data_IF_499694470467
#
_entry.id   IF_499694470467
#
_cell.length_a   1.000
_cell.length_b   1.000
_cell.length_c   1.000
_cell.angle_alpha   90.00
_cell.angle_beta   90.00
_cell.angle_gamma   90.00
#
_symmetry.space_group_name_H-M   'P 1'
#
loop_
_entity.id
_entity.type
_entity.pdbx_description
1 polymer ?
2 non-polymer ?
3 water ?
#
# COMPACT_ATOMS: atom_id res chain seq x y z
N UNK A 1 9.24 16.63 21.90
CA UNK A 1 8.65 15.30 22.27
C UNK A 1 7.88 15.38 23.57
N UNK A 2 7.13 16.48 23.71
CA UNK A 2 6.34 16.78 24.91
C UNK A 2 7.30 17.38 25.93
N UNK A 3 8.56 16.95 25.82
CA UNK A 3 9.68 17.36 26.66
C UNK A 3 10.38 16.07 27.11
N UNK A 4 9.66 14.95 26.99
CA UNK A 4 10.19 13.63 27.35
C UNK A 4 9.83 12.60 26.26
N UNK A 5 10.16 12.95 25.02
CA UNK A 5 9.91 12.11 23.84
C UNK A 5 8.43 11.87 23.53
N UNK A 6 8.04 12.12 22.28
CA UNK A 6 6.66 11.91 21.89
C UNK A 6 6.16 12.80 20.77
N UNK A 7 6.91 13.85 20.46
CA UNK A 7 6.54 14.79 19.40
C UNK A 7 6.76 14.21 18.02
N UNK A 8 6.84 12.89 17.96
CA UNK A 8 7.03 12.21 16.70
C UNK A 8 5.65 12.10 16.07
N UNK A 9 4.62 12.38 16.87
CA UNK A 9 3.23 12.34 16.43
C UNK A 9 2.85 13.58 15.63
N UNK A 10 3.67 14.63 15.72
CA UNK A 10 3.40 15.87 14.99
C UNK A 10 3.81 15.63 13.54
N UNK A 11 4.97 15.02 13.37
CA UNK A 11 5.49 14.71 12.05
C UNK A 11 4.49 13.81 11.34
N UNK A 12 3.94 12.84 12.07
CA UNK A 12 2.97 11.89 11.53
C UNK A 12 1.71 12.60 11.05
N UNK A 13 1.16 13.47 11.90
CA UNK A 13 -0.05 14.22 11.57
C UNK A 13 0.19 15.14 10.37
N UNK A 14 1.37 15.74 10.32
CA UNK A 14 1.73 16.62 9.22
C UNK A 14 1.79 15.87 7.89
N UNK A 15 2.52 14.76 7.88
CA UNK A 15 2.66 13.96 6.66
C UNK A 15 1.44 13.16 6.26
N UNK A 16 0.45 13.10 7.15
CA UNK A 16 -0.77 12.35 6.85
C UNK A 16 -2.00 13.25 6.79
N UNK A 17 -1.97 14.36 7.52
CA UNK A 17 -3.07 15.31 7.53
C UNK A 17 -4.41 14.71 7.94
N UNK A 18 -5.48 15.16 7.29
CA UNK A 18 -6.82 14.68 7.60
C UNK A 18 -6.93 13.16 7.49
N UNK A 19 -6.00 12.56 6.76
CA UNK A 19 -5.94 11.10 6.57
C UNK A 19 -5.69 10.34 7.88
N UNK A 20 -5.18 11.04 8.88
CA UNK A 20 -4.91 10.44 10.18
C UNK A 20 -6.20 9.95 10.85
N UNK A 21 -6.09 8.85 11.59
CA UNK A 21 -7.21 8.25 12.31
C UNK A 21 -6.90 8.44 13.78
N UNK A 22 -5.89 9.26 14.04
CA UNK A 22 -5.47 9.51 15.41
C UNK A 22 -5.08 10.96 15.69
N UNK A 23 -5.25 11.35 16.95
CA UNK A 23 -4.90 12.68 17.43
C UNK A 23 -3.48 12.47 17.93
N UNK A 24 -2.76 13.55 18.23
CA UNK A 24 -1.38 13.39 18.70
C UNK A 24 -1.28 12.69 20.05
N UNK A 25 -2.27 12.90 20.90
CA UNK A 25 -2.26 12.27 22.21
C UNK A 25 -2.44 10.75 22.09
N UNK A 26 -3.28 10.33 21.15
CA UNK A 26 -3.54 8.92 20.94
C UNK A 26 -2.33 8.28 20.28
N UNK A 27 -1.69 9.02 19.38
CA UNK A 27 -0.50 8.52 18.69
C UNK A 27 0.59 8.28 19.73
N UNK A 28 0.68 9.19 20.70
CA UNK A 28 1.68 9.06 21.76
C UNK A 28 1.40 7.85 22.62
N UNK A 29 0.12 7.54 22.79
CA UNK A 29 -0.28 6.38 23.59
C UNK A 29 0.09 5.11 22.86
N UNK A 30 -0.25 5.06 21.57
CA UNK A 30 0.07 3.94 20.70
C UNK A 30 1.60 3.83 20.70
N UNK A 31 2.28 4.97 20.64
CA UNK A 31 3.74 4.99 20.66
C UNK A 31 4.29 4.39 21.95
N UNK A 32 3.70 4.77 23.09
CA UNK A 32 4.13 4.24 24.38
C UNK A 32 3.97 2.73 24.43
N UNK A 33 2.91 2.23 23.80
CA UNK A 33 2.66 0.80 23.77
C UNK A 33 3.63 0.17 22.78
N UNK A 34 3.86 0.87 21.68
CA UNK A 34 4.77 0.43 20.63
C UNK A 34 6.16 0.19 21.21
N UNK A 35 6.62 1.12 22.03
CA UNK A 35 7.93 1.05 22.67
C UNK A 35 8.05 -0.04 23.73
N UNK A 36 6.92 -0.43 24.33
CA UNK A 36 6.97 -1.49 25.33
C UNK A 36 7.27 -2.80 24.60
N UNK A 37 6.80 -2.90 23.36
CA UNK A 37 7.00 -4.09 22.56
C UNK A 37 8.23 -4.01 21.66
N UNK A 38 8.59 -2.80 21.24
CA UNK A 38 9.76 -2.58 20.40
C UNK A 38 10.51 -1.40 20.99
N UNK A 39 11.27 -1.64 22.06
CA UNK A 39 12.07 -0.65 22.79
C UNK A 39 12.84 0.35 21.93
N UNK A 40 13.39 -0.12 20.82
CA UNK A 40 14.17 0.73 19.93
C UNK A 40 13.33 1.69 19.10
N UNK A 41 12.04 1.40 18.98
CA UNK A 41 11.18 2.26 18.19
C UNK A 41 11.35 1.98 16.71
N UNK A 42 12.02 0.89 16.38
CA UNK A 42 12.25 0.50 15.00
C UNK A 42 11.67 -0.88 14.80
N UNK A 43 11.23 -1.16 13.58
CA UNK A 43 10.64 -2.46 13.28
C UNK A 43 11.22 -2.97 11.97
N UNK A 44 11.69 -4.21 11.98
CA UNK A 44 12.29 -4.81 10.80
C UNK A 44 11.24 -5.25 9.79
N UNK A 45 11.69 -5.64 8.61
CA UNK A 45 10.77 -6.09 7.58
C UNK A 45 10.10 -7.40 7.99
N UNK A 46 10.87 -8.31 8.59
CA UNK A 46 10.31 -9.58 9.04
C UNK A 46 9.21 -9.35 10.07
N UNK A 47 9.44 -8.43 11.00
CA UNK A 47 8.45 -8.12 12.03
C UNK A 47 7.22 -7.46 11.43
N UNK A 48 7.43 -6.60 10.44
CA UNK A 48 6.32 -5.92 9.78
C UNK A 48 5.49 -6.97 9.04
N UNK A 49 6.17 -7.89 8.37
CA UNK A 49 5.50 -8.97 7.65
C UNK A 49 4.63 -9.79 8.59
N UNK A 50 5.10 -9.99 9.81
CA UNK A 50 4.34 -10.78 10.78
C UNK A 50 2.99 -10.14 11.09
N UNK A 51 2.95 -8.82 11.08
CA UNK A 51 1.70 -8.12 11.35
C UNK A 51 0.67 -8.54 10.31
N UNK A 52 1.06 -8.49 9.04
CA UNK A 52 0.14 -8.86 7.97
C UNK A 52 -0.15 -10.36 7.90
N UNK A 53 0.81 -11.19 8.28
CA UNK A 53 0.59 -12.63 8.26
C UNK A 53 -0.47 -12.96 9.30
N UNK A 54 -0.41 -12.26 10.42
CA UNK A 54 -1.35 -12.45 11.52
C UNK A 54 -2.75 -11.96 11.19
N UNK A 55 -2.83 -10.79 10.55
CA UNK A 55 -4.14 -10.22 10.29
C UNK A 55 -4.78 -10.46 8.93
N UNK A 56 -4.15 -11.30 8.13
CA UNK A 56 -4.69 -11.70 6.84
C UNK A 56 -4.47 -13.21 6.71
N UNK A 57 -5.03 -13.99 7.66
CA UNK A 57 -4.90 -15.45 7.68
C UNK A 57 -5.48 -16.13 6.45
N UNK A 58 -6.41 -15.46 5.79
CA UNK A 58 -7.04 -16.03 4.62
C UNK A 58 -6.21 -15.85 3.35
N UNK A 59 -5.18 -15.01 3.44
CA UNK A 59 -4.34 -14.72 2.28
C UNK A 59 -2.87 -15.11 2.45
N UNK A 60 -2.05 -14.67 1.49
CA UNK A 60 -0.60 -14.93 1.49
C UNK A 60 0.01 -13.53 1.31
N UNK A 61 0.03 -12.75 2.40
CA UNK A 61 0.54 -11.39 2.47
C UNK A 61 2.02 -11.07 2.53
N UNK A 62 2.88 -12.09 2.51
CA UNK A 62 4.30 -11.84 2.62
C UNK A 62 4.86 -10.85 1.59
N UNK A 63 4.63 -11.12 0.30
CA UNK A 63 5.14 -10.23 -0.73
C UNK A 63 4.57 -8.83 -0.58
N UNK A 64 3.27 -8.76 -0.33
CA UNK A 64 2.58 -7.49 -0.15
C UNK A 64 3.21 -6.67 0.98
N UNK A 65 3.35 -7.29 2.14
CA UNK A 65 3.94 -6.61 3.29
C UNK A 65 5.36 -6.14 2.96
N UNK A 66 6.12 -6.96 2.25
CA UNK A 66 7.49 -6.56 1.89
C UNK A 66 7.51 -5.33 0.97
N UNK A 67 6.61 -5.27 0.01
CA UNK A 67 6.56 -4.13 -0.91
C UNK A 67 6.13 -2.86 -0.17
N UNK A 68 5.20 -3.01 0.76
CA UNK A 68 4.71 -1.88 1.53
C UNK A 68 5.85 -1.34 2.39
N UNK A 69 6.56 -2.25 3.04
CA UNK A 69 7.70 -1.90 3.88
C UNK A 69 8.75 -1.16 3.04
N UNK A 70 9.01 -1.67 1.85
CA UNK A 70 10.00 -1.05 0.96
C UNK A 70 9.58 0.30 0.39
N UNK A 71 8.29 0.52 0.21
CA UNK A 71 7.79 1.77 -0.35
C UNK A 71 8.37 2.98 0.36
N UNK A 72 8.79 2.78 1.61
CA UNK A 72 9.35 3.88 2.38
C UNK A 72 10.85 4.12 2.18
N UNK A 73 11.37 3.71 1.02
CA UNK A 73 12.79 3.90 0.64
C UNK A 73 13.41 2.83 -0.28
N UNK A 74 12.58 1.97 -0.86
CA UNK A 74 13.06 0.91 -1.76
C UNK A 74 14.21 0.07 -1.18
N UNK A 75 14.14 -0.19 0.12
CA UNK A 75 15.16 -0.98 0.80
C UNK A 75 14.49 -2.08 1.64
N UNK A 76 14.93 -3.32 1.45
CA UNK A 76 14.41 -4.47 2.19
C UNK A 76 15.09 -4.64 3.54
N UNK A 77 16.29 -4.09 3.65
CA UNK A 77 17.05 -4.19 4.89
C UNK A 77 16.59 -3.07 5.83
N UNK A 78 17.27 -2.94 6.96
CA UNK A 78 16.91 -1.88 7.88
C UNK A 78 15.57 -2.00 8.56
N UNK A 79 15.02 -0.86 8.94
CA UNK A 79 13.77 -0.81 9.67
C UNK A 79 12.88 0.37 9.29
N UNK A 80 11.70 0.39 9.90
CA UNK A 80 10.76 1.50 9.74
C UNK A 80 10.71 2.07 11.14
N UNK A 81 10.51 3.37 11.26
CA UNK A 81 10.40 3.96 12.58
C UNK A 81 8.90 3.98 12.84
N UNK A 82 8.49 4.44 14.01
CA UNK A 82 7.07 4.47 14.35
C UNK A 82 6.25 5.25 13.33
N UNK A 83 6.79 6.38 12.87
CA UNK A 83 6.09 7.20 11.92
C UNK A 83 5.75 6.46 10.63
N UNK A 84 6.75 5.83 10.03
CA UNK A 84 6.54 5.09 8.79
C UNK A 84 5.65 3.86 9.01
N UNK A 85 5.73 3.27 10.19
CA UNK A 85 4.90 2.11 10.50
C UNK A 85 3.42 2.52 10.61
N UNK A 86 3.14 3.66 11.24
CA UNK A 86 1.77 4.15 11.36
C UNK A 86 1.26 4.55 9.98
N UNK A 87 2.09 5.24 9.21
CA UNK A 87 1.67 5.65 7.88
C UNK A 87 1.43 4.43 6.98
N UNK A 88 2.25 3.40 7.12
CA UNK A 88 2.09 2.19 6.31
C UNK A 88 0.75 1.50 6.59
N UNK A 89 0.38 1.41 7.86
CA UNK A 89 -0.88 0.79 8.22
C UNK A 89 -2.03 1.63 7.67
N UNK A 90 -1.85 2.94 7.67
CA UNK A 90 -2.90 3.81 7.13
C UNK A 90 -3.07 3.59 5.63
N UNK A 91 -1.95 3.48 4.92
CA UNK A 91 -1.99 3.27 3.48
C UNK A 91 -2.70 1.97 3.09
N UNK A 92 -2.49 0.91 3.85
CA UNK A 92 -3.12 -0.36 3.52
C UNK A 92 -4.52 -0.55 4.06
N UNK A 93 -4.87 0.16 5.13
CA UNK A 93 -6.16 -0.07 5.77
C UNK A 93 -7.10 1.07 6.16
N UNK A 94 -6.74 2.32 5.89
CA UNK A 94 -7.62 3.42 6.29
C UNK A 94 -7.63 4.58 5.31
N UNK A 95 -8.70 5.37 5.35
CA UNK A 95 -8.79 6.53 4.49
C UNK A 95 -9.14 6.30 3.04
N UNK A 96 -9.11 7.38 2.27
CA UNK A 96 -9.45 7.36 0.85
C UNK A 96 -8.22 7.21 -0.04
N UNK A 97 -8.38 6.42 -1.10
CA UNK A 97 -7.32 6.14 -2.06
C UNK A 97 -6.75 7.37 -2.75
N UNK A 98 -7.63 8.30 -3.15
CA UNK A 98 -7.21 9.51 -3.85
C UNK A 98 -6.23 10.39 -3.11
N UNK A 99 -6.12 10.17 -1.80
CA UNK A 99 -5.19 10.94 -1.00
C UNK A 99 -3.92 10.12 -0.81
N UNK A 100 -3.88 8.94 -1.41
CA UNK A 100 -2.72 8.06 -1.30
C UNK A 100 -1.99 7.84 -2.63
N UNK A 101 -2.33 8.60 -3.67
CA UNK A 101 -1.73 8.39 -4.99
C UNK A 101 -0.22 8.58 -5.12
N UNK A 102 0.34 9.53 -4.38
CA UNK A 102 1.78 9.78 -4.42
C UNK A 102 2.49 8.58 -3.78
N UNK A 103 1.92 8.07 -2.69
CA UNK A 103 2.49 6.92 -2.02
C UNK A 103 2.31 5.70 -2.91
N UNK A 104 1.17 5.61 -3.57
CA UNK A 104 0.89 4.48 -4.45
C UNK A 104 1.96 4.40 -5.53
N UNK A 105 2.41 5.56 -6.02
CA UNK A 105 3.45 5.56 -7.04
C UNK A 105 4.72 4.92 -6.46
N UNK A 106 5.09 5.31 -5.25
CA UNK A 106 6.28 4.75 -4.62
C UNK A 106 6.15 3.25 -4.43
N UNK A 107 4.93 2.78 -4.17
CA UNK A 107 4.69 1.36 -4.00
C UNK A 107 4.92 0.63 -5.32
N UNK A 108 4.41 1.19 -6.41
CA UNK A 108 4.55 0.58 -7.72
C UNK A 108 5.95 0.70 -8.32
N UNK A 109 6.68 1.75 -7.95
CA UNK A 109 8.05 1.91 -8.45
C UNK A 109 8.95 1.02 -7.57
N UNK A 110 8.87 -0.29 -7.79
CA UNK A 110 9.63 -1.25 -7.00
C UNK A 110 11.13 -0.98 -6.82
N UNK A 111 11.86 -0.69 -7.90
CA UNK A 111 13.29 -0.45 -7.75
C UNK A 111 13.62 0.99 -7.36
N UNK A 112 12.58 1.82 -7.30
CA UNK A 112 12.76 3.21 -6.91
C UNK A 112 13.57 4.06 -7.85
N UNK A 113 13.61 3.70 -9.13
CA UNK A 113 14.38 4.47 -10.09
C UNK A 113 13.61 5.65 -10.69
N UNK A 114 12.48 6.01 -10.07
CA UNK A 114 11.71 7.15 -10.56
C UNK A 114 10.59 6.93 -11.55
N UNK A 115 10.49 5.73 -12.12
CA UNK A 115 9.42 5.44 -13.06
C UNK A 115 8.96 4.01 -12.86
N UNK A 116 7.77 3.72 -13.35
CA UNK A 116 7.21 2.39 -13.22
C UNK A 116 7.30 1.62 -14.53
N UNK A 117 7.81 0.40 -14.45
CA UNK A 117 7.91 -0.43 -15.62
C UNK A 117 6.76 -1.43 -15.62
N UNK A 118 6.56 -2.06 -16.76
CA UNK A 118 5.51 -3.04 -16.93
C UNK A 118 5.65 -4.18 -15.94
N UNK A 119 6.88 -4.64 -15.75
CA UNK A 119 7.15 -5.74 -14.83
C UNK A 119 6.88 -5.37 -13.38
N UNK A 120 7.09 -4.10 -13.03
CA UNK A 120 6.85 -3.66 -11.66
C UNK A 120 5.35 -3.67 -11.40
N UNK A 121 4.57 -3.27 -12.40
CA UNK A 121 3.13 -3.29 -12.22
C UNK A 121 2.71 -4.74 -11.95
N UNK A 122 3.24 -5.68 -12.71
CA UNK A 122 2.88 -7.09 -12.51
C UNK A 122 3.30 -7.59 -11.13
N UNK A 123 4.49 -7.20 -10.68
CA UNK A 123 4.96 -7.63 -9.37
C UNK A 123 4.03 -7.17 -8.26
N UNK A 124 3.63 -5.90 -8.30
CA UNK A 124 2.75 -5.35 -7.29
C UNK A 124 1.32 -5.90 -7.44
N UNK A 125 0.80 -5.93 -8.66
CA UNK A 125 -0.54 -6.47 -8.88
C UNK A 125 -0.61 -7.91 -8.37
N UNK A 126 0.46 -8.67 -8.56
CA UNK A 126 0.50 -10.06 -8.09
C UNK A 126 0.46 -10.12 -6.56
N UNK A 127 1.27 -9.29 -5.92
CA UNK A 127 1.33 -9.23 -4.47
C UNK A 127 -0.04 -8.88 -3.88
N UNK A 128 -0.71 -7.91 -4.49
CA UNK A 128 -2.05 -7.50 -4.05
C UNK A 128 -3.06 -8.62 -4.33
N UNK A 129 -2.92 -9.27 -5.48
CA UNK A 129 -3.83 -10.36 -5.85
C UNK A 129 -3.83 -11.43 -4.75
N UNK A 130 -2.63 -11.74 -4.25
CA UNK A 130 -2.46 -12.74 -3.20
C UNK A 130 -3.09 -12.35 -1.87
N UNK A 131 -3.58 -11.11 -1.78
CA UNK A 131 -4.24 -10.64 -0.57
C UNK A 131 -5.72 -10.97 -0.63
N UNK A 132 -6.18 -11.42 -1.80
CA UNK A 132 -7.58 -11.78 -2.00
C UNK A 132 -7.74 -13.26 -1.66
N UNK A 133 -8.71 -13.61 -0.81
CA UNK A 133 -8.89 -15.02 -0.51
C UNK A 133 -9.43 -15.75 -1.74
N UNK A 134 -8.96 -16.98 -1.98
CA UNK A 134 -9.40 -17.78 -3.13
C UNK A 134 -10.92 -17.70 -3.31
N UNK A 135 -11.63 -17.66 -2.19
CA UNK A 135 -13.09 -17.58 -2.20
C UNK A 135 -13.61 -16.37 -2.98
N UNK A 136 -12.94 -15.22 -2.88
CA UNK A 136 -13.40 -14.01 -3.56
C UNK A 136 -13.00 -13.81 -5.03
N UNK A 137 -11.90 -14.43 -5.46
CA UNK A 137 -11.43 -14.27 -6.85
C UNK A 137 -12.44 -14.70 -7.92
N UNK A 138 -13.39 -15.55 -7.54
CA UNK A 138 -14.41 -16.02 -8.46
C UNK A 138 -15.43 -14.94 -8.81
N UNK A 139 -15.55 -13.93 -7.95
CA UNK A 139 -16.47 -12.82 -8.20
C UNK A 139 -15.82 -11.80 -9.12
N UNK A 140 -14.52 -11.97 -9.39
CA UNK A 140 -13.78 -11.05 -10.24
C UNK A 140 -14.08 -11.19 -11.73
N UNK A 141 -14.13 -10.07 -12.45
CA UNK A 141 -14.39 -10.08 -13.89
C UNK A 141 -13.40 -11.00 -14.61
N UNK A 142 -13.86 -11.65 -15.68
CA UNK A 142 -13.01 -12.56 -16.44
C UNK A 142 -11.71 -11.89 -16.87
N UNK A 143 -11.81 -10.68 -17.41
CA UNK A 143 -10.62 -9.99 -17.88
C UNK A 143 -9.82 -9.29 -16.80
N UNK A 144 -10.14 -9.59 -15.54
CA UNK A 144 -9.44 -9.00 -14.40
C UNK A 144 -9.28 -10.04 -13.30
N UNK A 145 -9.40 -11.32 -13.64
CA UNK A 145 -9.30 -12.38 -12.64
C UNK A 145 -7.96 -13.07 -12.41
N UNK A 146 -6.89 -12.58 -13.02
CA UNK A 146 -5.55 -13.14 -12.81
C UNK A 146 -4.60 -11.95 -12.77
N UNK A 147 -3.42 -12.10 -12.15
CA UNK A 147 -2.45 -11.01 -12.07
C UNK A 147 -2.04 -10.50 -13.45
N UNK A 148 -1.82 -11.43 -14.37
CA UNK A 148 -1.43 -11.12 -15.74
C UNK A 148 -2.47 -10.25 -16.44
N UNK A 149 -3.73 -10.64 -16.34
CA UNK A 149 -4.80 -9.89 -16.98
C UNK A 149 -4.94 -8.49 -16.39
N UNK A 150 -4.92 -8.39 -15.06
CA UNK A 150 -5.05 -7.10 -14.40
C UNK A 150 -3.89 -6.18 -14.74
N UNK A 151 -2.67 -6.69 -14.62
CA UNK A 151 -1.48 -5.90 -14.91
C UNK A 151 -1.42 -5.41 -16.36
N UNK A 152 -1.83 -6.25 -17.30
CA UNK A 152 -1.80 -5.83 -18.70
C UNK A 152 -2.91 -4.82 -18.98
N UNK A 153 -4.03 -4.94 -18.28
CA UNK A 153 -5.11 -3.99 -18.47
C UNK A 153 -4.67 -2.61 -17.98
N UNK A 154 -3.95 -2.58 -16.86
CA UNK A 154 -3.44 -1.33 -16.32
C UNK A 154 -2.47 -0.70 -17.31
N UNK A 155 -1.56 -1.51 -17.84
CA UNK A 155 -0.58 -1.03 -18.80
C UNK A 155 -1.29 -0.51 -20.04
N UNK A 156 -2.35 -1.20 -20.45
CA UNK A 156 -3.09 -0.78 -21.63
C UNK A 156 -3.80 0.54 -21.39
N UNK A 157 -4.39 0.70 -20.21
CA UNK A 157 -5.08 1.94 -19.88
C UNK A 157 -4.11 3.10 -19.90
N UNK A 158 -2.84 2.83 -19.62
CA UNK A 158 -1.85 3.90 -19.66
C UNK A 158 -1.28 4.05 -21.06
N UNK A 159 -1.82 3.25 -21.99
CA UNK A 159 -1.40 3.29 -23.38
C UNK A 159 0.10 3.13 -23.54
N UNK A 160 0.66 2.17 -22.80
CA UNK A 160 2.09 1.92 -22.84
C UNK A 160 2.49 0.69 -23.64
N UNK A 161 3.70 0.76 -24.19
CA UNK A 161 4.28 -0.35 -24.94
C UNK A 161 5.09 -1.14 -23.92
N UNK A 162 5.44 -2.37 -24.26
CA UNK A 162 6.18 -3.21 -23.34
C UNK A 162 7.35 -2.55 -22.62
N UNK A 163 8.16 -1.76 -23.32
CA UNK A 163 9.29 -1.15 -22.64
C UNK A 163 9.21 0.33 -22.32
N UNK A 164 7.99 0.86 -22.24
CA UNK A 164 7.83 2.27 -21.90
C UNK A 164 7.98 2.44 -20.39
N UNK A 165 8.18 3.69 -19.97
CA UNK A 165 8.34 4.03 -18.56
C UNK A 165 7.15 4.89 -18.14
N UNK A 166 6.54 4.56 -17.01
CA UNK A 166 5.40 5.33 -16.53
C UNK A 166 5.84 6.30 -15.46
N UNK A 167 5.60 7.59 -15.68
CA UNK A 167 5.99 8.63 -14.73
C UNK A 167 4.93 8.89 -13.66
N UNK A 168 5.36 9.57 -12.60
CA UNK A 168 4.47 9.89 -11.49
C UNK A 168 3.38 10.85 -11.96
N UNK A 169 3.75 11.79 -12.81
CA UNK A 169 2.79 12.75 -13.36
C UNK A 169 1.63 12.00 -14.01
N UNK A 170 1.95 11.08 -14.91
CA UNK A 170 0.92 10.32 -15.61
C UNK A 170 0.20 9.34 -14.70
N UNK A 171 0.93 8.71 -13.79
CA UNK A 171 0.31 7.76 -12.87
C UNK A 171 -0.80 8.45 -12.09
N UNK A 172 -0.51 9.64 -11.58
CA UNK A 172 -1.49 10.40 -10.81
C UNK A 172 -2.66 10.85 -11.67
N UNK A 173 -2.38 11.33 -12.88
CA UNK A 173 -3.44 11.75 -13.78
C UNK A 173 -4.39 10.60 -14.07
N UNK A 174 -3.82 9.45 -14.43
CA UNK A 174 -4.62 8.29 -14.77
C UNK A 174 -5.38 7.66 -13.63
N UNK A 175 -4.77 7.61 -12.45
CA UNK A 175 -5.44 7.01 -11.31
C UNK A 175 -6.58 7.92 -10.82
N UNK A 176 -6.48 9.21 -11.12
CA UNK A 176 -7.53 10.16 -10.75
C UNK A 176 -8.64 10.18 -11.80
N UNK A 177 -8.25 10.34 -13.06
CA UNK A 177 -9.21 10.43 -14.16
C UNK A 177 -9.92 9.14 -14.55
N UNK A 178 -9.15 8.07 -14.77
CA UNK A 178 -9.75 6.80 -15.18
C UNK A 178 -10.02 5.91 -13.98
N UNK A 179 -11.29 5.81 -13.61
CA UNK A 179 -11.67 5.02 -12.45
C UNK A 179 -11.43 3.52 -12.60
N UNK A 180 -11.21 3.06 -13.83
CA UNK A 180 -10.92 1.65 -14.07
C UNK A 180 -9.47 1.40 -13.66
N UNK A 181 -8.60 2.38 -13.90
CA UNK A 181 -7.21 2.25 -13.50
C UNK A 181 -7.20 2.20 -11.97
N UNK A 182 -7.97 3.08 -11.35
CA UNK A 182 -8.05 3.12 -9.90
C UNK A 182 -8.46 1.75 -9.35
N UNK A 183 -9.52 1.19 -9.94
CA UNK A 183 -10.04 -0.11 -9.53
C UNK A 183 -8.99 -1.21 -9.63
N UNK A 184 -8.19 -1.16 -10.68
CA UNK A 184 -7.16 -2.17 -10.91
C UNK A 184 -5.87 -1.97 -10.12
N UNK A 185 -5.50 -0.73 -9.81
CA UNK A 185 -4.28 -0.54 -9.04
C UNK A 185 -4.55 -0.61 -7.54
N UNK A 186 -5.83 -0.53 -7.17
CA UNK A 186 -6.26 -0.58 -5.77
C UNK A 186 -5.44 -1.57 -4.94
N UNK A 187 -4.84 -1.08 -3.87
CA UNK A 187 -3.98 -1.89 -3.01
C UNK A 187 -4.55 -2.22 -1.63
N UNK A 188 -5.65 -1.58 -1.24
CA UNK A 188 -6.23 -1.87 0.06
C UNK A 188 -7.07 -3.13 -0.09
N UNK A 189 -6.67 -4.22 0.57
CA UNK A 189 -7.42 -5.48 0.47
C UNK A 189 -8.94 -5.40 0.64
N UNK A 190 -9.40 -4.65 1.64
CA UNK A 190 -10.84 -4.52 1.89
C UNK A 190 -11.55 -3.84 0.73
N UNK A 191 -10.90 -2.84 0.12
CA UNK A 191 -11.50 -2.11 -1.00
C UNK A 191 -11.59 -2.97 -2.24
N UNK A 192 -10.57 -3.80 -2.47
CA UNK A 192 -10.62 -4.68 -3.62
C UNK A 192 -11.79 -5.64 -3.40
N UNK A 193 -11.87 -6.21 -2.20
CA UNK A 193 -12.93 -7.15 -1.85
C UNK A 193 -14.33 -6.57 -1.96
N UNK A 194 -14.52 -5.39 -1.37
CA UNK A 194 -15.83 -4.75 -1.37
C UNK A 194 -16.32 -4.35 -2.76
N UNK A 195 -15.41 -4.14 -3.70
CA UNK A 195 -15.84 -3.81 -5.04
C UNK A 195 -15.97 -5.12 -5.80
N UNK A 196 -15.31 -6.14 -5.25
CA UNK A 196 -15.28 -7.49 -5.79
C UNK A 196 -16.55 -8.25 -5.42
N UNK A 197 -17.48 -7.54 -4.79
CA UNK A 197 -18.75 -8.12 -4.36
C UNK A 197 -19.79 -7.00 -4.27
N UNK A 198 -19.99 -6.36 -5.40
CA UNK A 198 -20.92 -5.26 -5.50
C UNK A 198 -21.14 -4.99 -6.96
N UNK A 199 -21.33 -3.72 -7.27
CA UNK A 199 -21.57 -3.29 -8.63
C UNK A 199 -23.01 -3.55 -9.03
N UNK A 200 -23.18 -4.14 -10.20
CA UNK A 200 -24.51 -4.45 -10.72
C UNK A 200 -24.51 -5.76 -11.52
N UNK A 201 -25.71 -6.32 -11.69
CA UNK A 201 -25.93 -7.57 -12.42
C UNK A 201 -25.23 -7.60 -13.77
X LIG B 1 11.07 1.55 -11.38
#
# INVERSE_FOLDING_TARGET
GNSKSGALSKEILEELQLNTKFTEEELSSWYQSFLKECPSGRITRQEFQTIYSKFFPEADPKAYAQHVFRSFDANSDGTLDFKEYVIALHMTSAGKTNQKLEWAFSLYDVDGNGTISKNEVLEIVTAIFKMISPEDTKHLPEDENTPEKRAEKIWGFFGKKDDDKLTEKEFIEGTLANKEILRLIQFEPQKVKEKLKEKKL
CA CA
#
